data_IF_580576344301
#
_entry.id   IF_580576344301
#
_cell.length_a   1.000
_cell.length_b   1.000
_cell.length_c   1.000
_cell.angle_alpha   90.00
_cell.angle_beta   90.00
_cell.angle_gamma   90.00
#
_symmetry.space_group_name_H-M   'P 1'
#
loop_
_entity.id
_entity.type
_entity.pdbx_description
1 polymer ?
#
# COMPACT_ATOMS: atom_id res chain seq x y z
N UNK A 1 -1.58 -18.48 7.66
CA UNK A 1 -1.85 -18.45 8.87
C UNK A 1 -1.70 -19.31 10.08
N UNK A 2 -1.25 -19.29 11.35
CA UNK A 2 -1.09 -19.95 12.69
C UNK A 2 0.20 -21.27 12.21
N UNK A 3 1.13 -21.07 11.77
CA UNK A 3 2.61 -21.99 11.73
C UNK A 3 3.00 -21.83 13.09
N UNK A 4 2.99 -20.94 13.98
CA UNK A 4 3.40 -20.96 14.71
C UNK A 4 2.62 -21.36 16.52
N UNK A 5 3.01 -22.40 16.89
CA UNK A 5 2.34 -23.25 18.28
C UNK A 5 1.99 -21.72 19.15
N UNK A 6 3.49 -21.09 19.46
CA UNK A 6 2.98 -19.37 20.87
C UNK A 6 2.12 -18.32 20.09
N UNK A 7 0.90 -18.46 20.37
CA UNK A 7 0.10 -17.08 19.67
C UNK A 7 0.59 -15.93 19.51
N UNK A 8 1.60 -15.31 20.69
CA UNK A 8 2.36 -13.94 21.01
C UNK A 8 3.13 -13.81 19.35
N UNK A 9 3.96 -14.84 19.13
CA UNK A 9 4.39 -14.51 17.54
C UNK A 9 3.49 -13.91 16.53
N UNK A 10 2.40 -14.80 16.27
CA UNK A 10 1.32 -14.33 15.51
C UNK A 10 0.73 -12.70 15.79
N UNK A 11 0.74 -12.51 16.89
CA UNK A 11 0.38 -11.21 17.71
C UNK A 11 1.44 -9.74 17.15
N UNK A 12 2.95 -10.03 17.07
CA UNK A 12 3.68 -9.13 16.83
C UNK A 12 3.93 -8.72 15.41
N UNK A 13 2.97 -9.62 14.71
CA UNK A 13 2.95 -9.64 13.42
C UNK A 13 1.57 -8.81 12.64
N UNK A 14 0.67 -9.20 13.77
CA UNK A 14 -1.00 -9.75 12.92
C UNK A 14 -1.50 -9.30 13.89
N UNK A 15 -1.52 -7.88 14.87
CA UNK A 15 -2.68 -7.59 15.65
C UNK A 15 -2.76 -5.76 15.75
N UNK A 16 -3.95 -5.48 16.79
CA UNK A 16 -3.80 -4.20 17.04
C UNK A 16 -2.47 -3.45 17.25
N UNK A 17 -1.64 -3.82 17.71
CA UNK A 17 -0.49 -3.33 18.13
C UNK A 17 0.80 -4.30 17.40
N UNK A 18 1.29 -4.29 15.99
CA UNK A 18 2.18 -4.87 15.75
C UNK A 18 3.24 -4.11 15.50
N UNK A 19 4.18 -4.67 15.19
CA UNK A 19 5.63 -4.13 14.81
C UNK A 19 5.55 -3.42 13.24
N UNK A 20 4.58 -3.51 12.52
CA UNK A 20 4.53 -3.14 11.31
C UNK A 20 4.19 -1.71 12.02
N UNK A 21 2.84 -1.50 12.33
CA UNK A 21 2.14 -0.55 12.48
C UNK A 21 3.47 0.52 13.43
N UNK A 22 4.10 0.15 13.90
CA UNK A 22 4.70 0.79 14.96
C UNK A 22 5.34 1.55 14.12
N UNK A 23 6.23 0.87 12.99
CA UNK A 23 7.31 1.36 12.12
C UNK A 23 6.41 2.53 11.31
N UNK A 24 5.34 2.02 10.47
CA UNK A 24 5.18 2.91 9.31
C UNK A 24 5.00 4.02 9.88
N UNK A 25 4.11 4.18 11.18
CA UNK A 25 3.58 5.29 11.78
C UNK A 25 4.56 6.22 12.03
N UNK A 26 5.66 5.70 12.32
CA UNK A 26 6.83 6.47 12.75
C UNK A 26 7.27 7.62 11.92
N UNK A 27 7.79 6.33 10.75
CA UNK A 27 8.17 6.56 9.33
C UNK A 27 7.10 7.83 8.33
N UNK A 28 6.41 7.20 8.48
CA UNK A 28 5.24 7.92 7.72
C UNK A 28 5.16 9.64 8.12
N UNK A 29 4.80 9.65 9.33
CA UNK A 29 5.11 10.73 10.45
C UNK A 29 6.23 11.82 10.47
N UNK A 30 7.23 10.89 10.21
CA UNK A 30 8.61 11.83 9.47
C UNK A 30 9.10 12.30 8.27
N UNK A 31 8.28 11.18 7.39
CA UNK A 31 8.26 12.24 6.16
C UNK A 31 7.08 12.74 5.19
N UNK A 32 5.75 12.76 5.97
CA UNK A 32 4.80 13.11 5.67
C UNK A 32 4.50 15.11 6.17
N UNK A 33 5.51 15.00 7.32
CA UNK A 33 6.03 16.05 8.21
C UNK A 33 5.14 16.28 9.44
N UNK A 34 3.73 15.30 9.54
CA UNK A 34 3.03 15.06 10.24
C UNK A 34 2.76 14.43 11.82
N UNK A 35 3.06 15.14 12.40
CA UNK A 35 3.50 15.25 14.15
C UNK A 35 3.19 14.69 14.57
N UNK A 36 1.13 14.15 13.98
CA UNK A 36 0.33 13.70 15.16
C UNK A 36 0.54 12.05 15.10
N UNK A 37 1.46 11.38 14.06
CA UNK A 37 1.81 10.35 13.74
C UNK A 37 3.08 10.42 15.00
N UNK A 38 3.57 11.22 15.85
CA UNK A 38 4.76 10.96 16.43
C UNK A 38 4.63 9.94 17.73
N UNK A 39 4.86 8.67 17.65
CA UNK A 39 4.78 7.71 19.10
C UNK A 39 5.92 7.54 19.45
N UNK A 40 5.80 7.22 20.77
CA UNK A 40 7.20 6.90 21.68
C UNK A 40 7.26 5.22 21.23
N UNK A 41 7.74 4.39 20.63
CA UNK A 41 7.93 3.37 20.66
C UNK A 41 8.71 2.51 21.05
N UNK A 42 10.33 2.91 21.24
CA UNK A 42 10.66 2.60 22.15
C UNK A 42 10.14 2.37 23.79
N UNK A 43 9.28 3.04 24.28
CA UNK A 43 8.81 2.85 25.09
C UNK A 43 7.16 2.08 25.05
N UNK A 44 6.91 2.05 24.04
CA UNK A 44 5.69 1.26 24.27
C UNK A 44 6.65 -0.56 24.11
N UNK A 45 7.27 -0.74 23.15
CA UNK A 45 8.04 -1.95 23.21
C UNK A 45 8.61 -2.25 24.49
N UNK A 46 9.18 -1.50 25.38
CA UNK A 46 9.86 -1.92 26.64
C UNK A 46 8.53 -2.66 27.48
N UNK A 47 7.31 -1.61 26.98
CA UNK A 47 6.31 -1.82 28.09
C UNK A 47 5.25 -3.53 27.59
N UNK A 48 6.23 -3.88 26.19
CA UNK A 48 5.22 -5.31 26.50
C UNK A 48 5.89 -6.44 27.11
N UNK A 49 5.07 -7.31 27.15
CA UNK A 49 4.50 -8.58 27.81
C UNK A 49 4.52 -9.10 27.35
N UNK A 50 4.88 -11.10 27.65
CA UNK A 50 4.22 -12.39 27.11
C UNK A 50 3.20 -12.44 28.31
N UNK A 51 2.48 -13.12 28.69
CA UNK A 51 1.34 -13.37 29.58
C UNK A 51 0.17 -14.51 29.32
N UNK A 52 0.46 -15.93 29.84
CA UNK A 52 0.07 -16.45 29.35
C UNK A 52 0.17 -16.97 27.95
N UNK A 53 0.96 -16.69 27.10
CA UNK A 53 1.47 -17.26 25.56
C UNK A 53 0.73 -16.04 24.43
N UNK A 54 0.48 -14.91 25.48
CA UNK A 54 -0.38 -13.32 24.54
C UNK A 54 0.47 -12.44 24.66
N UNK A 55 0.52 -11.14 24.13
CA UNK A 55 1.21 -10.12 23.96
C UNK A 55 0.03 -9.39 24.75
N UNK A 56 1.02 -8.77 26.44
CA UNK A 56 0.10 -7.64 26.92
C UNK A 56 1.38 -6.83 27.38
N UNK A 57 0.31 -5.48 27.36
CA UNK A 57 1.02 -4.32 27.90
C UNK A 57 1.22 -3.80 29.14
N UNK A 58 2.06 -3.45 29.98
CA UNK A 58 1.96 -3.40 31.73
C UNK A 58 0.97 -1.98 31.87
N UNK A 59 0.47 -2.50 32.55
CA UNK A 59 -0.28 -1.00 32.91
C UNK A 59 -0.13 0.32 33.12
N UNK A 60 1.41 0.52 33.24
CA UNK A 60 1.92 1.67 33.53
C UNK A 60 1.83 2.17 31.50
N UNK A 61 2.04 1.45 30.58
CA UNK A 61 2.37 1.63 29.30
C UNK A 61 0.68 2.09 28.61
N UNK A 62 -0.36 2.11 29.81
CA UNK A 62 -1.90 2.29 28.54
C UNK A 62 -1.95 3.88 28.52
N UNK A 63 -1.47 4.85 28.77
CA UNK A 63 -1.36 6.39 27.94
C UNK A 63 -0.49 6.45 26.13
N UNK A 64 0.65 4.87 26.63
CA UNK A 64 1.54 4.88 25.45
C UNK A 64 0.79 4.49 24.36
N UNK A 65 -0.28 3.55 24.71
CA UNK A 65 -1.08 2.89 23.77
C UNK A 65 -2.30 3.71 23.10
N UNK A 66 -3.27 4.54 24.48
CA UNK A 66 -4.18 5.32 24.05
C UNK A 66 -3.46 6.48 23.22
N UNK A 67 -2.28 7.26 23.39
CA UNK A 67 -1.25 7.86 22.55
C UNK A 67 -1.26 7.27 20.97
N UNK A 68 -1.07 5.87 21.15
CA UNK A 68 -0.60 5.12 19.59
C UNK A 68 -2.06 5.01 19.12
N UNK A 69 -3.02 4.74 19.06
CA UNK A 69 -4.56 4.73 18.63
C UNK A 69 -4.89 5.64 17.97
N UNK A 70 -4.76 7.04 19.03
CA UNK A 70 -5.44 8.19 18.78
C UNK A 70 -4.43 8.62 17.21
N UNK A 71 -2.65 8.70 17.79
CA UNK A 71 -1.92 8.78 16.47
C UNK A 71 -2.50 7.84 14.69
N UNK A 72 -2.58 6.90 15.09
CA UNK A 72 -2.97 5.90 13.91
C UNK A 72 -4.60 6.54 13.08
N UNK A 73 -5.31 6.76 13.83
CA UNK A 73 -6.34 7.71 13.77
C UNK A 73 -5.96 8.67 12.68
N UNK A 74 -5.37 9.71 13.59
CA UNK A 74 -5.29 11.11 12.78
C UNK A 74 -4.16 10.72 11.60
N UNK A 75 -3.47 10.12 11.68
CA UNK A 75 -2.90 9.65 10.36
C UNK A 75 -3.58 9.02 9.21
N UNK A 76 -4.49 8.33 9.39
CA UNK A 76 -5.37 7.74 8.61
C UNK A 76 -6.11 9.21 7.87
N UNK A 77 -6.80 10.27 8.91
CA UNK A 77 -7.21 11.17 8.19
C UNK A 77 -6.21 12.00 7.34
N UNK A 78 -5.35 12.60 8.05
CA UNK A 78 -4.48 13.49 7.59
C UNK A 78 -3.27 13.04 6.23
N UNK A 79 -3.01 11.79 6.37
CA UNK A 79 -2.02 11.20 5.16
C UNK A 79 -3.07 9.83 4.24
N UNK A 80 -3.27 8.91 4.94
CA UNK A 80 -3.66 7.42 4.03
C UNK A 80 -5.05 7.97 3.67
N UNK A 81 -5.86 8.83 4.05
CA UNK A 81 -7.39 8.87 3.24
C UNK A 81 -7.11 10.61 2.96
N UNK A 82 -6.01 11.15 2.89
CA UNK A 82 -6.10 12.53 2.40
C UNK A 82 -6.67 12.40 0.71
N UNK A 83 -7.96 13.55 0.78
CA UNK A 83 -8.36 13.41 -0.48
C UNK A 83 -7.60 13.21 -1.76
N UNK A 84 -6.39 14.07 -2.17
CA UNK A 84 -5.44 14.18 -3.12
C UNK A 84 -4.98 12.74 -3.55
N UNK A 85 -4.42 12.07 -2.54
CA UNK A 85 -3.84 10.71 -2.27
C UNK A 85 -5.06 9.46 -2.65
N UNK A 86 -5.98 9.52 -2.48
CA UNK A 86 -7.19 8.98 -2.88
C UNK A 86 -7.38 9.19 -3.86
N UNK A 87 -7.73 10.16 -4.31
CA UNK A 87 -8.20 10.46 -5.82
C UNK A 87 -6.82 9.76 -6.64
N UNK A 88 -5.63 10.07 -6.59
CA UNK A 88 -4.16 9.60 -7.33
C UNK A 88 -4.76 7.90 -7.52
N UNK A 89 -4.57 7.64 -6.42
CA UNK A 89 -4.87 5.95 -6.33
C UNK A 89 -6.49 5.32 -7.00
N UNK A 90 -7.17 5.99 -7.07
CA UNK A 90 -8.40 5.81 -8.23
C UNK A 90 -7.76 6.04 -9.36
N UNK A 91 -7.56 7.25 -10.02
CA UNK A 91 -6.81 7.72 -11.04
C UNK A 91 -6.13 6.55 -11.74
N UNK A 92 -5.05 5.97 -10.92
CA UNK A 92 -4.04 5.19 -11.37
C UNK A 92 -4.59 3.62 -11.49
N UNK A 93 -5.49 3.30 -11.03
CA UNK A 93 -6.39 1.99 -10.65
C UNK A 93 -7.49 2.26 -12.33
N UNK A 94 -8.17 3.19 -12.38
CA UNK A 94 -8.68 3.62 -13.47
C UNK A 94 -7.92 3.43 -15.26
N UNK A 95 -6.78 4.16 -14.98
CA UNK A 95 -5.43 3.90 -15.87
C UNK A 95 -5.23 2.53 -16.57
N UNK A 96 -4.81 1.42 -15.64
CA UNK A 96 -4.85 0.32 -15.65
C UNK A 96 -6.21 -0.60 -16.18
N UNK A 97 -7.12 0.09 -15.50
CA UNK A 97 -8.36 -0.94 -15.92
C UNK A 97 -8.56 -0.43 -17.65
N UNK A 98 -8.36 0.68 -17.88
CA UNK A 98 -8.51 1.34 -19.00
C UNK A 98 -7.92 0.62 -19.94
N UNK A 99 -6.52 0.38 -20.14
CA UNK A 99 -4.97 -0.13 -20.19
C UNK A 99 -5.46 -1.22 -21.16
N UNK A 100 -6.37 -2.40 -20.10
CA UNK A 100 -6.40 -3.86 -19.91
C UNK A 100 -7.49 -3.95 -21.07
N UNK A 101 -8.51 -2.67 -21.00
CA UNK A 101 -9.76 -2.72 -21.96
C UNK A 101 -9.50 -2.75 -23.18
N UNK A 102 -8.32 -1.64 -23.40
CA UNK A 102 -8.32 -1.21 -24.68
C UNK A 102 -7.12 -2.38 -25.36
N UNK A 103 -6.06 -3.27 -25.07
CA UNK A 103 -5.19 -4.20 -25.03
C UNK A 103 -6.69 -5.47 -25.37
N UNK A 104 -7.36 -6.12 -24.34
CA UNK A 104 -8.97 -6.90 -24.72
C UNK A 104 -9.25 -6.71 -25.77
N UNK A 105 -9.12 -5.30 -26.57
CA UNK A 105 -10.39 -5.02 -27.81
C UNK A 105 -9.19 -5.03 -29.11
N UNK A 106 -7.60 -5.43 -28.61
CA UNK A 106 -7.37 -5.20 -29.69
C UNK A 106 -6.40 -3.84 -30.12
N UNK A 107 -6.35 -3.08 -28.99
CA UNK A 107 -5.76 -2.31 -29.03
C UNK A 107 -3.84 -2.16 -28.72
N UNK A 108 -2.95 -1.56 -29.39
CA UNK A 108 -1.69 -1.44 -28.21
C UNK A 108 -1.25 -0.24 -27.46
N UNK A 109 -0.58 -1.12 -26.60
CA UNK A 109 -0.40 -0.14 -25.18
C UNK A 109 0.96 -0.37 -25.03
N UNK A 110 1.26 0.99 -25.41
CA UNK A 110 3.03 1.00 -24.88
C UNK A 110 2.93 1.11 -23.58
N UNK A 111 4.23 -0.15 -22.92
CA UNK A 111 4.52 -0.29 -22.09
C UNK A 111 5.61 -1.52 -21.70
N UNK A 112 6.38 -1.64 -20.35
CA UNK A 112 7.03 -3.02 -20.26
C UNK A 112 6.56 -4.35 -20.86
N UNK A 113 7.25 -5.13 -21.04
CA UNK A 113 6.87 -6.60 -21.33
C UNK A 113 6.00 -6.95 -20.07
N UNK A 114 6.63 -6.62 -18.57
CA UNK A 114 6.45 -7.34 -17.29
C UNK A 114 4.71 -6.51 -17.01
N UNK A 115 4.74 -5.27 -17.45
CA UNK A 115 2.98 -4.85 -17.24
C UNK A 115 2.39 -5.43 -17.75
N UNK A 116 2.43 -5.73 -19.62
CA UNK A 116 2.06 -6.36 -20.94
C UNK A 116 1.51 -7.82 -20.22
N UNK A 117 2.48 -8.51 -19.63
CA UNK A 117 1.75 -9.80 -18.75
C UNK A 117 1.18 -9.44 -17.93
N UNK A 118 0.76 -8.18 -17.24
CA UNK A 118 -0.09 -8.79 -16.30
C UNK A 118 -1.92 -8.12 -16.68
N UNK A 119 -1.30 -7.42 -17.52
CA UNK A 119 -2.47 -6.54 -18.38
C UNK A 119 -2.91 -7.29 -19.18
N UNK A 120 -2.53 -8.05 -19.99
CA UNK A 120 -3.31 -9.23 -20.96
C UNK A 120 -3.78 -10.52 -20.17
N UNK A 121 -3.48 -10.51 -19.00
CA UNK A 121 -4.35 -11.76 -18.01
C UNK A 121 -5.39 -11.71 -18.37
N UNK A 122 -5.91 -12.63 -18.88
CA UNK A 122 -7.61 -12.98 -18.48
C UNK A 122 -7.79 -13.88 -17.37
N UNK A 123 -8.93 -13.00 -16.44
CA UNK A 123 -9.56 -13.80 -14.98
C UNK A 123 -10.16 -15.01 -15.08
N UNK A 124 -9.67 -16.10 -16.33
CA UNK A 124 -10.69 -17.50 -16.73
C UNK A 124 -9.12 -18.27 -15.62
N UNK A 125 -7.82 -17.75 -15.60
CA UNK A 125 -7.17 -19.04 -15.68
C UNK A 125 -6.53 -18.77 -13.78
N UNK A 126 -6.60 -20.19 -12.99
CA UNK A 126 -5.66 -19.73 -12.36
C UNK A 126 -4.53 -19.12 -12.35
N UNK A 127 -3.87 -17.95 -12.70
CA UNK A 127 -2.93 -17.56 -13.41
C UNK A 127 -1.46 -18.26 -12.01
N UNK A 128 -1.05 -19.18 -12.61
CA UNK A 128 0.50 -19.08 -12.56
C UNK A 128 1.01 -18.46 -12.37
N UNK A 129 1.11 -17.24 -11.85
CA UNK A 129 1.96 -16.27 -11.58
C UNK A 129 3.23 -16.41 -12.12
N UNK A 130 3.85 -16.27 -13.25
CA UNK A 130 5.48 -16.36 -13.89
C UNK A 130 6.22 -15.00 -12.58
N UNK A 131 6.92 -15.94 -11.51
CA UNK A 131 7.50 -15.29 -10.77
C UNK A 131 8.73 -14.05 -11.32
N UNK A 132 8.81 -14.53 -12.74
CA UNK A 132 10.11 -13.21 -13.20
C UNK A 132 9.37 -12.00 -13.50
N UNK A 133 8.51 -12.15 -14.30
CA UNK A 133 7.71 -10.78 -14.12
C UNK A 133 7.17 -10.49 -12.94
N UNK A 134 6.79 -10.93 -12.05
CA UNK A 134 6.32 -10.49 -10.76
C UNK A 134 7.74 -9.97 -9.97
N UNK A 135 8.74 -10.56 -10.13
CA UNK A 135 10.00 -9.99 -9.92
C UNK A 135 10.29 -8.54 -10.13
N UNK A 136 10.47 -8.26 -11.22
CA UNK A 136 10.80 -7.71 -12.32
C UNK A 136 10.06 -6.45 -12.23
N UNK A 137 8.99 -6.11 -12.45
CA UNK A 137 7.46 -5.28 -12.18
C UNK A 137 8.19 -4.13 -10.74
N UNK A 138 8.16 -2.96 -11.13
CA UNK A 138 8.63 -1.74 -10.37
C UNK A 138 7.78 -0.32 -10.81
N UNK A 139 7.22 0.32 -9.91
CA UNK A 139 7.04 1.70 -9.93
C UNK A 139 7.82 2.72 -11.31
N UNK A 140 8.90 2.25 -11.81
CA UNK A 140 9.34 3.11 -12.96
C UNK A 140 8.53 2.50 -14.06
N UNK A 141 8.56 1.21 -13.78
CA UNK A 141 7.42 0.81 -15.03
C UNK A 141 6.05 1.01 -15.03
N UNK A 142 5.24 1.50 -14.25
CA UNK A 142 3.75 1.81 -14.05
C UNK A 142 3.87 3.56 -14.71
N UNK A 143 5.20 4.26 -13.86
CA UNK A 143 5.33 5.65 -14.67
C UNK A 143 5.71 6.04 -15.86
N UNK A 144 6.10 4.99 -16.53
CA UNK A 144 6.58 4.64 -18.03
C UNK A 144 5.34 4.10 -18.69
N UNK A 145 4.24 3.41 -18.68
CA UNK A 145 2.82 3.40 -18.78
C UNK A 145 2.09 4.54 -19.00
N UNK A 146 1.68 5.19 -17.90
CA UNK A 146 1.52 6.30 -17.39
C UNK A 146 2.05 7.51 -18.36
N UNK A 147 3.35 7.72 -18.68
CA UNK A 147 3.73 8.83 -19.38
C UNK A 147 3.94 8.50 -20.72
N UNK A 148 3.73 6.86 -21.46
CA UNK A 148 3.50 7.04 -22.27
C UNK A 148 2.07 6.79 -22.57
N UNK A 149 0.90 7.22 -21.96
CA UNK A 149 -0.47 7.16 -22.03
C UNK A 149 -0.69 8.71 -22.36
N UNK A 150 -0.39 9.42 -22.40
CA UNK A 150 -0.53 10.99 -22.80
C UNK A 150 -0.88 11.09 -24.08
N UNK A 151 -0.04 10.42 -25.07
CA UNK A 151 0.05 10.60 -25.93
C UNK A 151 -0.80 9.19 -27.28
N UNK A 152 -1.55 8.86 -26.26
CA UNK A 152 -2.38 7.63 -26.71
C UNK A 152 -3.45 8.07 -27.61
N UNK A 153 -3.95 7.62 -28.69
CA UNK A 153 -5.17 8.10 -29.59
C UNK A 153 -6.95 7.99 -28.67
N UNK A 154 -7.03 6.50 -27.57
CA UNK A 154 -7.81 6.64 -26.73
C UNK A 154 -7.99 8.12 -25.69
N UNK A 155 -9.04 8.73 -25.93
CA UNK A 155 -9.01 10.07 -25.08
C UNK A 155 -9.36 9.75 -23.39
N UNK A 156 -10.23 8.91 -23.35
CA UNK A 156 -9.84 8.79 -22.26
C UNK A 156 -9.04 7.79 -21.09
N UNK A 157 -8.14 7.24 -21.93
CA UNK A 157 -6.92 7.05 -21.17
C UNK A 157 -5.96 7.65 -21.30
N UNK A 158 -5.81 8.85 -22.52
CA UNK A 158 -4.95 9.49 -22.57
C UNK A 158 -5.42 10.73 -21.33
N UNK A 159 -6.64 11.63 -21.09
CA UNK A 159 -7.03 12.40 -20.06
C UNK A 159 -6.61 11.45 -18.61
N UNK A 160 -7.23 10.43 -18.10
CA UNK A 160 -6.15 9.85 -17.07
C UNK A 160 -5.27 10.01 -16.46
N UNK A 161 -4.67 9.54 -18.01
CA UNK A 161 -2.66 9.68 -17.94
C UNK A 161 -2.54 11.29 -17.61
N UNK A 162 -3.06 11.87 -17.89
CA UNK A 162 -3.02 13.74 -17.90
C UNK A 162 -2.76 14.33 -16.54
N UNK A 163 -4.09 13.51 -15.95
CA UNK A 163 -4.74 13.82 -14.84
C UNK A 163 -3.59 13.51 -13.49
N UNK A 164 -2.88 12.50 -14.11
CA UNK A 164 -1.38 12.46 -13.20
C UNK A 164 -0.55 12.61 -13.19
N UNK A 165 0.19 12.82 -14.56
CA UNK A 165 1.34 14.05 -15.32
C UNK A 165 1.59 15.40 -14.81
N UNK A 166 -0.19 16.00 -15.25
CA UNK A 166 -0.35 17.58 -15.35
C UNK A 166 -0.73 18.30 -14.12
N UNK A 167 -0.58 17.35 -12.84
CA UNK A 167 -1.02 17.76 -11.66
C UNK A 167 -1.57 19.89 -11.37
#
# INVERSE_FOLDING_TARGET
>A
EGKYKRPFFNQLISSQLDMDRLDYLKRDSFYSGVTEGNISTDRIITMLRVHQDRLVVEKKGMYSIEKFLLARRLMYWSVYLHKTSYVAEEVMKRIILRARELLQKGDTIQASTDILYFLSATRSSRLEIDMKYYAAIDDVDVLSLIKAGVNHHDPVYKALCEMVINR
#
